data_IF_405588799384
#
_entry.id   IF_405588799384
#
_cell.length_a   1.000
_cell.length_b   1.000
_cell.length_c   1.000
_cell.angle_alpha   90.00
_cell.angle_beta   90.00
_cell.angle_gamma   90.00
#
_symmetry.space_group_name_H-M   'P 1'
#
loop_
_entity.id
_entity.type
_entity.pdbx_description
1 polymer ?
#
# COMPACT_ATOMS: atom_id res chain seq x y z
N UNK A 1 -7.77 10.40 12.46
CA UNK A 1 -7.17 11.17 11.09
C UNK A 1 -6.95 12.23 10.96
N UNK A 2 -5.44 12.67 10.86
CA UNK A 2 -5.42 14.22 11.20
C UNK A 2 -4.36 14.95 10.39
N UNK A 3 -4.17 14.33 9.42
CA UNK A 3 -3.04 15.00 8.15
C UNK A 3 -2.97 14.71 7.05
N UNK A 4 -4.58 14.05 6.33
CA UNK A 4 -4.65 14.02 4.84
C UNK A 4 -4.72 15.58 4.67
N UNK A 5 -3.85 15.94 3.36
CA UNK A 5 -3.70 17.01 2.36
C UNK A 5 -4.64 16.95 1.67
N UNK A 6 -5.57 17.50 0.91
CA UNK A 6 -6.24 17.65 -0.03
C UNK A 6 -5.85 18.73 -0.70
N UNK A 7 -5.06 18.67 -2.43
CA UNK A 7 -5.08 19.41 -3.21
C UNK A 7 -5.78 18.99 -4.43
N UNK A 8 -5.51 19.80 -5.38
CA UNK A 8 -6.23 20.31 -6.59
C UNK A 8 -5.34 18.95 -7.75
N UNK A 9 -5.93 18.08 -8.22
CA UNK A 9 -5.05 17.42 -8.93
C UNK A 9 -4.08 16.45 -8.40
N UNK A 10 -4.49 16.37 -6.91
CA UNK A 10 -3.50 15.09 -6.31
C UNK A 10 -4.04 13.70 -5.78
N UNK A 11 -3.59 12.43 -6.08
CA UNK A 11 -4.24 11.29 -5.82
C UNK A 11 -4.78 11.18 -4.64
N UNK A 12 -6.14 10.67 -4.71
CA UNK A 12 -6.84 9.69 -3.46
C UNK A 12 -6.30 9.16 -3.00
N UNK A 13 -6.76 8.95 -1.56
CA UNK A 13 -6.36 7.42 -0.79
C UNK A 13 -7.00 6.58 -1.37
N UNK A 14 -8.34 6.55 -1.82
CA UNK A 14 -9.33 5.46 -2.34
C UNK A 14 -8.45 4.75 -3.76
N UNK A 15 -7.98 6.01 -4.68
CA UNK A 15 -7.34 5.77 -5.80
C UNK A 15 -5.98 5.31 -5.28
N UNK A 16 -5.47 5.76 -4.52
CA UNK A 16 -3.97 4.64 -4.21
C UNK A 16 -4.26 3.43 -4.04
N UNK A 17 -5.47 3.27 -3.03
CA UNK A 17 -5.87 1.99 -2.31
C UNK A 17 -5.89 1.10 -3.90
N UNK A 18 -7.07 1.39 -4.31
CA UNK A 18 -7.16 0.93 -5.76
C UNK A 18 -5.89 0.54 -7.18
N UNK A 19 -5.14 1.30 -6.86
CA UNK A 19 -3.70 0.92 -7.41
C UNK A 19 -2.98 0.10 -6.53
N UNK A 20 -3.03 0.24 -5.81
CA UNK A 20 -1.82 -0.99 -4.62
C UNK A 20 -2.77 -2.44 -5.23
N UNK A 21 -4.52 -2.64 -5.01
CA UNK A 21 -4.81 -3.81 -5.59
C UNK A 21 -4.09 -4.55 -7.06
N UNK A 22 -4.38 -3.39 -7.46
CA UNK A 22 -3.93 -3.88 -8.90
C UNK A 22 -2.57 -4.18 -9.22
N UNK A 23 -1.59 -3.51 -8.22
CA UNK A 23 -0.45 -3.87 -8.63
C UNK A 23 -0.11 -5.05 -7.93
N UNK A 24 -0.66 -5.67 -6.79
CA UNK A 24 -0.87 -6.90 -6.18
C UNK A 24 -1.08 -7.80 -6.97
N UNK A 25 -2.42 -7.70 -7.56
CA UNK A 25 -2.81 -8.66 -8.24
C UNK A 25 -1.87 -8.81 -9.68
N UNK A 26 -1.49 -7.84 -9.95
CA UNK A 26 0.12 -7.78 -11.68
C UNK A 26 1.15 -8.82 -11.02
N UNK A 27 1.42 -8.57 -9.68
CA UNK A 27 3.11 -9.16 -8.88
C UNK A 27 2.36 -10.98 -8.94
N UNK A 28 1.46 -10.93 -8.09
CA UNK A 28 1.18 -12.45 -7.94
C UNK A 28 0.66 -13.23 -8.99
N UNK A 29 0.41 -12.48 -10.37
CA UNK A 29 -0.37 -13.07 -11.39
C UNK A 29 1.44 -13.57 -12.21
N UNK A 30 2.38 -12.19 -12.44
CA UNK A 30 3.65 -12.54 -12.99
C UNK A 30 4.41 -13.97 -11.95
N UNK A 31 4.81 -13.39 -10.65
CA UNK A 31 5.43 -14.20 -10.32
C UNK A 31 5.06 -14.74 -8.87
N UNK A 32 3.95 -16.23 -9.73
CA UNK A 32 3.49 -17.18 -8.81
C UNK A 32 5.21 -18.05 -8.26
N UNK A 33 4.75 -18.58 -6.81
CA UNK A 33 5.29 -18.91 -5.87
C UNK A 33 6.94 -18.51 -5.50
N UNK A 34 6.84 -16.80 -6.01
CA UNK A 34 7.96 -16.33 -5.94
C UNK A 34 8.26 -15.53 -4.60
N UNK A 35 9.50 -14.90 -3.96
CA UNK A 35 9.38 -13.74 -3.16
C UNK A 35 9.65 -12.97 -3.65
N UNK A 36 9.15 -11.43 -3.84
CA UNK A 36 9.43 -10.27 -4.55
C UNK A 36 9.27 -9.41 -3.74
N UNK A 37 10.84 -8.61 -4.16
CA UNK A 37 10.88 -7.14 -2.82
C UNK A 37 10.31 -6.18 -4.00
N UNK A 38 9.70 -5.54 -3.26
CA UNK A 38 8.80 -4.26 -3.31
C UNK A 38 9.73 -2.76 -2.58
N UNK A 39 10.80 -2.18 -3.63
CA UNK A 39 10.87 -0.88 -2.89
C UNK A 39 10.15 0.17 -3.52
N UNK A 40 9.57 0.87 -2.20
CA UNK A 40 8.44 1.95 -2.20
C UNK A 40 8.43 3.39 -1.73
N UNK A 41 7.35 3.95 -1.17
CA UNK A 41 7.11 4.84 -0.27
C UNK A 41 6.23 4.59 0.70
N UNK A 42 6.31 5.49 1.68
CA UNK A 42 5.36 5.31 3.22
C UNK A 42 3.54 5.13 2.65
N UNK A 43 3.01 6.21 1.94
CA UNK A 43 1.69 5.98 1.66
C UNK A 43 1.15 4.58 0.60
N UNK A 44 1.91 4.55 -0.05
CA UNK A 44 1.30 3.16 -1.04
C UNK A 44 1.96 2.04 -0.86
N UNK A 45 3.01 1.99 0.48
CA UNK A 45 3.33 0.38 1.12
C UNK A 45 2.28 0.45 1.91
N UNK A 46 1.83 1.30 2.64
CA UNK A 46 0.75 1.37 3.96
C UNK A 46 -0.76 1.00 3.33
N UNK A 47 -0.95 1.11 1.65
CA UNK A 47 -2.25 0.61 0.70
C UNK A 47 -1.93 -0.94 0.36
N UNK A 48 -0.57 -1.12 -0.06
CA UNK A 48 -0.04 -2.87 -0.18
C UNK A 48 -0.67 -3.38 1.04
N UNK A 49 0.26 -3.24 2.08
CA UNK A 49 -0.21 -3.75 3.13
C UNK A 49 -1.40 -3.98 3.67
N UNK A 50 -2.61 -3.03 3.55
CA UNK A 50 -3.92 -2.68 3.85
C UNK A 50 -4.86 -3.94 2.35
N UNK A 51 -4.22 -3.74 1.65
CA UNK A 51 -4.36 -5.21 0.68
C UNK A 51 -4.66 -6.25 0.81
N UNK A 52 -3.28 -6.34 1.63
CA UNK A 52 -2.68 -7.94 1.49
C UNK A 52 -3.43 -9.08 2.52
N UNK A 53 -4.21 -7.60 3.22
CA UNK A 53 -4.51 -8.41 4.79
C UNK A 53 -6.22 -7.75 4.83
N UNK A 54 -6.61 -7.37 3.84
CA UNK A 54 -8.28 -7.12 3.69
C UNK A 54 -8.71 -5.88 4.49
N UNK A 55 -8.29 -5.04 4.73
CA UNK A 55 -8.34 -3.54 5.13
C UNK A 55 -8.86 -2.79 4.03
N UNK A 56 -9.49 -1.49 4.90
CA UNK A 56 -9.59 -0.49 3.90
C UNK A 56 -8.93 0.57 3.79
N UNK A 57 -8.99 0.96 3.29
CA UNK A 57 -7.71 2.34 2.99
C UNK A 57 -7.43 3.29 4.39
N UNK A 58 -8.92 3.25 4.77
CA UNK A 58 -8.86 4.37 6.35
C UNK A 58 -8.24 3.31 7.23
N UNK A 59 -8.28 2.09 7.61
CA UNK A 59 -7.69 1.27 8.12
C UNK A 59 -6.52 1.29 7.82
N UNK A 60 -6.23 1.15 6.36
CA UNK A 60 -4.90 1.31 6.31
C UNK A 60 -4.18 2.43 6.37
N UNK A 61 -4.42 3.48 6.86
CA UNK A 61 -3.51 4.77 6.86
C UNK A 61 -3.82 5.00 8.74
N UNK A 62 -4.38 4.19 9.15
CA UNK A 62 -4.11 3.85 11.04
C UNK A 62 -3.30 2.24 11.14
N UNK A 63 -2.36 1.82 10.40
CA UNK A 63 -1.30 0.68 10.44
C UNK A 63 -0.27 1.10 10.78
N UNK A 64 0.76 0.42 11.85
CA UNK A 64 2.21 1.21 12.41
C UNK A 64 2.56 2.36 11.23
N UNK A 65 3.53 3.09 11.36
CA UNK A 65 4.54 3.55 10.53
C UNK A 65 5.89 2.94 10.00
N UNK A 66 6.00 2.93 8.78
CA UNK A 66 7.02 2.65 8.31
C UNK A 66 7.83 3.34 8.55
N UNK A 67 9.05 2.95 9.29
CA UNK A 67 10.34 3.38 8.68
C UNK A 67 11.08 3.71 8.14
N UNK A 68 12.51 4.80 7.69
CA UNK A 68 13.22 4.88 6.56
C UNK A 68 13.78 4.08 6.32
N UNK A 69 13.77 2.65 5.18
CA UNK A 69 14.47 1.30 5.06
C UNK A 69 14.14 0.39 5.77
N UNK A 70 12.79 0.78 6.28
CA UNK A 70 12.33 -0.88 6.99
C UNK A 70 11.69 -1.91 6.47
N UNK A 71 11.75 -3.23 6.53
CA UNK A 71 11.25 -4.49 5.18
C UNK A 71 10.16 -4.57 6.50
N UNK A 72 9.18 -4.88 5.80
CA UNK A 72 7.20 -5.14 5.98
C UNK A 72 7.51 -6.41 5.20
N UNK A 73 7.46 -7.52 5.50
CA UNK A 73 6.75 -8.54 4.72
C UNK A 73 5.35 -8.89 5.01
N UNK A 74 4.59 -9.02 3.67
CA UNK A 74 3.31 -9.74 3.22
C UNK A 74 2.87 -11.02 3.12
N UNK A 75 2.45 -12.13 3.66
CA UNK A 75 2.21 -12.86 3.31
C UNK A 75 1.07 -13.47 2.96
#
# INVERSE_FOLDING_TARGET
MKNIIEADGAEEFPNLYYRAKQLLEKIKAKHPNENVLLVTHGDIGKMLNAVSIGLSWEEGLQTPYFANAEIVELS
#
